data_IF_166766702486
#
_entry.id   IF_166766702486
#
_cell.length_a   1.000
_cell.length_b   1.000
_cell.length_c   1.000
_cell.angle_alpha   90.00
_cell.angle_beta   90.00
_cell.angle_gamma   90.00
#
_symmetry.space_group_name_H-M   'P 1'
#
loop_
_entity.id
_entity.type
_entity.pdbx_description
1 polymer ?
#
# COMPACT_ATOMS: atom_id res chain seq x y z
N UNK A 1 57.33 36.59 -4.11
CA UNK A 1 55.97 38.09 -3.45
C UNK A 1 55.53 38.28 -4.42
N UNK A 2 53.90 37.88 -3.98
CA UNK A 2 53.29 37.92 -4.79
C UNK A 2 52.02 38.79 -4.30
N UNK A 3 51.46 40.02 -5.50
CA UNK A 3 50.66 41.21 -4.78
C UNK A 3 49.20 41.03 -4.61
N UNK A 4 48.21 41.12 -4.29
CA UNK A 4 46.79 40.66 -3.45
C UNK A 4 45.43 41.83 -4.60
N UNK A 5 45.29 41.06 -5.54
CA UNK A 5 43.96 40.79 -5.59
C UNK A 5 43.04 42.73 -6.48
N UNK A 6 42.61 42.66 -7.59
CA UNK A 6 41.33 43.20 -8.47
C UNK A 6 40.39 43.07 -8.06
N UNK A 7 39.50 44.34 -8.74
CA UNK A 7 38.10 44.81 -8.38
C UNK A 7 37.30 43.67 -9.16
N UNK A 8 36.37 43.33 -8.71
CA UNK A 8 34.84 42.62 -9.40
C UNK A 8 34.30 42.56 -11.04
N UNK A 9 33.63 41.66 -10.79
CA UNK A 9 32.51 41.86 -11.24
C UNK A 9 31.48 40.06 -11.47
N UNK A 10 29.94 40.71 -11.84
CA UNK A 10 29.38 39.58 -12.33
C UNK A 10 29.02 38.13 -11.77
N UNK A 11 27.54 38.51 -11.53
CA UNK A 11 26.56 37.23 -11.05
C UNK A 11 26.61 36.35 -12.21
N UNK A 12 26.78 34.78 -12.21
CA UNK A 12 26.50 34.41 -12.80
C UNK A 12 25.80 33.00 -11.90
N UNK A 13 24.66 33.10 -11.63
CA UNK A 13 23.69 31.53 -11.18
C UNK A 13 23.71 30.72 -11.86
N UNK A 14 24.44 29.59 -12.12
CA UNK A 14 24.34 27.88 -12.97
C UNK A 14 24.47 27.04 -11.88
N UNK A 15 23.84 26.57 -10.85
CA UNK A 15 23.98 25.30 -10.56
C UNK A 15 22.62 25.09 -11.07
N UNK A 16 22.87 23.59 -11.83
CA UNK A 16 21.42 22.43 -11.24
C UNK A 16 20.55 22.14 -12.67
N UNK A 17 21.02 22.02 -13.52
CA UNK A 17 19.47 21.26 -14.56
C UNK A 17 19.06 20.09 -13.29
N UNK A 18 17.54 19.96 -13.30
CA UNK A 18 17.02 19.31 -12.42
C UNK A 18 15.73 19.34 -13.43
N UNK A 19 16.10 18.02 -13.96
CA UNK A 19 14.92 17.02 -14.08
C UNK A 19 13.37 17.41 -14.09
N UNK A 20 13.01 17.91 -15.93
CA UNK A 20 11.92 17.47 -15.89
C UNK A 20 11.52 16.11 -16.69
N UNK A 21 11.20 15.85 -15.25
CA UNK A 21 10.39 14.45 -15.28
C UNK A 21 9.07 14.56 -14.82
N UNK A 22 7.91 14.46 -15.59
CA UNK A 22 6.60 14.05 -15.02
C UNK A 22 5.75 14.60 -13.78
N UNK A 23 5.52 16.14 -13.81
CA UNK A 23 4.39 16.29 -12.76
C UNK A 23 2.97 16.64 -13.58
N UNK A 24 2.91 15.77 -14.41
CA UNK A 24 1.38 16.10 -15.16
C UNK A 24 0.75 15.00 -15.36
N UNK A 25 -0.63 14.52 -14.97
CA UNK A 25 -1.49 13.50 -15.20
C UNK A 25 -2.09 12.65 -14.18
N UNK A 26 -1.92 12.99 -12.59
CA UNK A 26 -3.25 12.78 -12.05
C UNK A 26 -3.79 13.43 -11.19
N UNK A 27 -5.14 13.60 -11.51
CA UNK A 27 -6.37 14.28 -10.90
C UNK A 27 -5.75 14.27 -9.64
N UNK A 28 -6.09 15.07 -8.88
CA UNK A 28 -6.18 14.95 -7.24
C UNK A 28 -7.41 14.46 -6.50
N UNK A 29 -6.61 13.30 -5.85
CA UNK A 29 -6.99 12.37 -4.77
C UNK A 29 -6.30 11.81 -4.09
N UNK A 30 -4.59 11.70 -3.91
CA UNK A 30 -3.68 10.72 -3.50
C UNK A 30 -3.39 10.89 -1.79
N UNK A 31 -3.92 11.76 -1.28
CA UNK A 31 -3.99 11.82 0.53
C UNK A 31 -5.21 12.36 1.26
N UNK A 32 -6.64 11.61 0.62
CA UNK A 32 -7.82 11.69 1.80
C UNK A 32 -7.57 11.36 3.21
N UNK A 33 -7.03 11.46 3.92
CA UNK A 33 -7.32 10.83 5.27
C UNK A 33 -7.28 11.66 6.55
N UNK A 34 -8.90 11.30 6.40
CA UNK A 34 -9.71 12.14 7.18
C UNK A 34 -9.40 11.52 8.65
N UNK A 35 -9.24 12.10 9.34
CA UNK A 35 -9.05 12.27 11.18
C UNK A 35 -10.39 12.76 11.50
N UNK A 36 -11.13 11.85 12.06
CA UNK A 36 -12.66 12.08 12.79
C UNK A 36 -12.13 11.63 14.45
N UNK A 37 -12.08 12.88 14.66
CA UNK A 37 -12.18 12.50 16.23
C UNK A 37 -13.75 12.58 17.15
N UNK A 38 -14.35 12.10 17.50
CA UNK A 38 -15.55 12.04 18.23
C UNK A 38 -15.51 12.21 19.65
N UNK A 39 -15.96 13.49 20.52
CA UNK A 39 -15.87 13.63 21.67
C UNK A 39 -16.88 13.57 22.45
N UNK A 40 -17.86 12.47 23.20
CA UNK A 40 -18.55 12.39 23.62
C UNK A 40 -18.31 11.18 25.12
N UNK A 41 -18.29 12.10 26.05
CA UNK A 41 -18.29 11.83 27.62
C UNK A 41 -17.33 10.43 27.80
N UNK A 42 -15.85 11.14 28.66
CA UNK A 42 -14.87 10.57 28.85
C UNK A 42 -13.82 9.42 28.02
N UNK A 43 -14.44 9.20 26.85
CA UNK A 43 -13.55 8.20 25.98
C UNK A 43 -13.12 8.95 25.18
N UNK A 44 -12.34 9.17 24.74
CA UNK A 44 -11.75 9.74 22.52
C UNK A 44 -11.45 8.85 22.17
N UNK A 45 -12.36 7.94 20.96
CA UNK A 45 -11.60 7.26 19.91
C UNK A 45 -11.11 7.93 19.00
N UNK A 46 -9.64 7.53 18.64
CA UNK A 46 -9.13 8.48 17.49
C UNK A 46 -9.12 7.09 16.35
N UNK A 47 -10.06 7.56 15.10
CA UNK A 47 -9.97 6.69 14.05
C UNK A 47 -9.39 7.35 12.48
N UNK A 48 -9.04 6.29 12.00
CA UNK A 48 -8.21 6.63 10.43
C UNK A 48 -9.33 5.53 9.51
N UNK A 49 -10.12 6.12 9.15
CA UNK A 49 -11.05 5.79 7.86
C UNK A 49 -11.08 5.76 6.69
N UNK A 50 -11.16 5.30 5.61
CA UNK A 50 -11.27 5.31 4.03
C UNK A 50 -9.83 4.83 3.37
N UNK A 51 -8.80 4.51 4.28
CA UNK A 51 -7.46 4.66 3.44
C UNK A 51 -7.76 3.68 2.34
N UNK A 52 -7.49 4.09 1.02
CA UNK A 52 -7.65 3.51 -0.66
C UNK A 52 -6.08 3.29 -0.80
N UNK A 53 -5.80 2.11 -0.97
CA UNK A 53 -4.20 1.66 -1.71
C UNK A 53 -4.49 0.93 -2.56
N UNK A 54 -4.69 1.82 -4.18
CA UNK A 54 -4.51 1.16 -5.41
C UNK A 54 -3.51 0.11 -5.40
N UNK A 55 -3.85 -1.09 -6.48
CA UNK A 55 -3.05 -1.92 -7.21
C UNK A 55 -3.42 -1.49 -8.05
N UNK A 56 -1.71 -2.33 -9.25
CA UNK A 56 -2.24 -2.15 -10.80
C UNK A 56 -3.83 -3.44 -10.99
N UNK A 57 -3.36 -4.89 -10.35
CA UNK A 57 -4.68 -5.57 -10.60
C UNK A 57 -5.45 -6.10 -9.62
N UNK A 58 -6.48 -6.73 -9.74
CA UNK A 58 -7.14 -7.04 -8.52
C UNK A 58 -6.52 -8.47 -7.89
N UNK A 59 -5.71 -8.83 -8.79
CA UNK A 59 -5.20 -10.05 -8.65
C UNK A 59 -4.37 -9.72 -7.28
N UNK A 60 -3.13 -8.83 -7.59
CA UNK A 60 -1.92 -7.83 -6.56
C UNK A 60 -2.80 -7.74 -5.40
N UNK A 61 -4.06 -7.21 -5.62
CA UNK A 61 -4.66 -6.37 -4.62
C UNK A 61 -5.23 -7.49 -3.61
N UNK A 62 -5.70 -8.68 -3.75
CA UNK A 62 -5.82 -9.53 -3.12
C UNK A 62 -4.72 -10.51 -2.57
N UNK A 63 -3.45 -10.51 -3.44
CA UNK A 63 -2.36 -10.95 -2.66
C UNK A 63 -1.98 -10.10 -1.52
N UNK A 64 -2.35 -9.00 -1.87
CA UNK A 64 -2.21 -7.83 -0.65
C UNK A 64 -3.21 -8.01 0.85
N UNK A 65 -3.95 -8.45 0.24
CA UNK A 65 -5.41 -8.26 1.30
C UNK A 65 -5.21 -9.25 1.92
N UNK A 66 -5.07 -10.31 1.17
CA UNK A 66 -4.40 -11.60 2.10
C UNK A 66 -3.54 -12.45 2.82
N UNK A 67 -2.68 -11.30 2.59
CA UNK A 67 -0.99 -11.43 3.50
C UNK A 67 -1.18 -10.49 4.35
N UNK A 68 -2.13 -9.22 4.43
CA UNK A 68 -2.23 -8.37 5.38
C UNK A 68 -2.94 -8.87 6.59
N UNK A 69 -4.00 -9.50 6.11
CA UNK A 69 -5.26 -9.48 6.73
C UNK A 69 -4.98 -10.66 8.09
N UNK A 70 -3.83 -11.29 8.22
CA UNK A 70 -3.84 -12.78 8.42
C UNK A 70 -3.65 -12.92 10.51
N UNK A 71 -3.10 -11.15 10.66
CA UNK A 71 -3.03 -11.47 11.96
C UNK A 71 -4.73 -10.54 12.76
N UNK A 72 -5.43 -11.04 13.20
CA UNK A 72 -6.38 -10.88 14.13
C UNK A 72 -5.83 -10.24 15.27
N UNK A 73 -5.62 -8.95 15.07
CA UNK A 73 -5.38 -8.14 16.45
C UNK A 73 -5.96 -8.72 18.02
N UNK A 74 -5.43 -9.62 19.07
CA UNK A 74 -6.24 -9.92 20.18
C UNK A 74 -7.24 -8.86 20.67
N UNK A 75 -8.21 -9.96 21.11
CA UNK A 75 -9.17 -9.27 21.38
C UNK A 75 -9.29 -7.62 23.24
N UNK A 76 -8.07 -8.18 23.16
CA UNK A 76 -7.50 -6.61 24.13
C UNK A 76 -7.11 -5.71 23.52
N UNK A 77 -6.56 -5.41 22.74
CA UNK A 77 -6.15 -4.62 21.76
C UNK A 77 -6.39 -3.48 21.82
N UNK A 78 -5.97 -2.43 21.88
CA UNK A 78 -6.34 -1.03 22.24
C UNK A 78 -6.37 -0.19 20.69
N UNK A 79 -6.25 -1.30 19.79
CA UNK A 79 -6.58 -0.74 18.23
C UNK A 79 -7.22 -1.77 17.70
N UNK A 80 -8.45 -1.41 16.53
CA UNK A 80 -8.42 -2.22 15.67
C UNK A 80 -8.41 -1.66 14.41
N UNK A 81 -8.36 -3.04 13.68
CA UNK A 81 -7.78 -2.85 11.83
C UNK A 81 -8.63 -3.44 11.51
N UNK A 82 -9.62 -2.90 10.29
CA UNK A 82 -10.25 -3.67 9.31
C UNK A 82 -9.95 -3.20 8.05
N UNK A 83 -9.78 -4.43 7.19
CA UNK A 83 -9.37 -4.89 5.55
C UNK A 83 -10.52 -5.15 4.94
N UNK A 84 -10.86 -4.52 4.20
CA UNK A 84 -11.36 -4.70 2.78
C UNK A 84 -11.09 -4.70 1.42
N UNK A 85 -11.15 -5.31 0.50
CA UNK A 85 -11.15 -5.32 -0.68
C UNK A 85 -12.39 -4.52 -1.85
N UNK A 86 -12.01 -3.79 -2.75
CA UNK A 86 -12.90 -3.10 -3.53
C UNK A 86 -12.02 -3.02 -4.83
N UNK A 87 -12.56 -4.55 -5.84
CA UNK A 87 -11.42 -4.99 -7.13
C UNK A 87 -10.08 -4.73 -6.90
N UNK A 88 -9.26 -3.76 -7.66
CA UNK A 88 -7.91 -3.67 -7.49
C UNK A 88 -7.40 -2.92 -6.08
N UNK A 89 -8.42 -1.83 -5.24
CA UNK A 89 -7.97 -1.16 -4.07
C UNK A 89 -8.14 -1.75 -2.48
N UNK A 90 -7.33 -1.51 -2.28
CA UNK A 90 -7.19 -2.35 -0.78
C UNK A 90 -8.17 -1.10 0.18
N UNK A 91 -8.82 -1.28 1.09
CA UNK A 91 -9.73 -0.83 1.72
C UNK A 91 -8.95 -0.95 3.37
N UNK A 92 -8.48 -0.15 4.09
CA UNK A 92 -8.53 -0.10 5.65
C UNK A 92 -9.04 1.08 6.37
N UNK A 93 -9.41 0.57 7.49
CA UNK A 93 -9.90 1.24 8.51
C UNK A 93 -8.83 0.87 9.85
N UNK A 94 -8.92 2.01 10.56
CA UNK A 94 -8.11 2.02 12.14
C UNK A 94 -9.15 2.47 12.79
N UNK A 95 -9.19 2.01 14.60
CA UNK A 95 -10.31 2.65 15.21
C UNK A 95 -9.01 1.88 16.34
N UNK A 96 -8.24 3.46 17.54
CA UNK A 96 -7.55 3.33 18.12
C UNK A 96 -8.76 3.81 19.28
N UNK A 97 -7.94 3.71 20.82
CA UNK A 97 -8.16 4.39 22.69
C UNK A 97 -7.47 5.51 22.25
N UNK A 98 -6.36 5.42 21.48
CA UNK A 98 -5.36 6.86 21.94
C UNK A 98 -4.24 6.86 20.60
N UNK A 99 -4.33 8.12 19.97
CA UNK A 99 -3.13 8.40 19.14
C UNK A 99 -1.92 7.92 19.17
N UNK A 100 -1.17 7.19 20.33
CA UNK A 100 0.22 6.95 19.96
C UNK A 100 -0.18 5.08 19.62
N UNK A 101 -1.72 4.90 19.83
CA UNK A 101 -2.06 2.78 19.58
C UNK A 101 -1.85 3.27 17.66
N UNK A 102 -2.53 3.81 17.20
CA UNK A 102 -3.06 4.30 16.16
C UNK A 102 -1.67 4.46 15.03
N UNK A 103 -0.87 5.84 15.82
CA UNK A 103 0.84 5.91 15.30
C UNK A 103 1.38 4.57 15.15
N UNK A 104 1.46 3.84 16.14
CA UNK A 104 2.37 2.67 15.82
C UNK A 104 1.42 1.27 14.99
N UNK A 105 0.64 1.15 15.18
CA UNK A 105 -0.76 0.56 14.42
C UNK A 105 -0.10 0.85 12.81
N UNK A 106 -0.75 1.91 12.61
CA UNK A 106 -0.29 2.71 10.98
C UNK A 106 1.09 2.39 10.51
N UNK A 107 2.10 2.60 11.02
CA UNK A 107 4.05 2.33 11.31
C UNK A 107 3.76 0.71 10.58
N UNK A 108 3.53 0.06 11.41
CA UNK A 108 3.78 -1.10 11.16
C UNK A 108 3.15 -1.88 10.14
N UNK A 109 1.64 -1.24 9.82
CA UNK A 109 0.95 -1.75 8.75
C UNK A 109 1.39 -1.42 7.54
N UNK A 110 2.52 -0.04 7.21
CA UNK A 110 2.92 0.38 6.02
C UNK A 110 4.61 -0.78 6.22
N UNK A 111 5.08 -0.98 6.98
CA UNK A 111 6.29 -1.62 6.78
C UNK A 111 6.05 -3.01 6.11
N UNK A 112 4.52 -3.71 6.56
CA UNK A 112 4.64 -5.00 6.24
C UNK A 112 3.65 -4.84 4.97
N UNK A 113 2.91 -3.69 4.46
CA UNK A 113 2.32 -3.59 3.24
C UNK A 113 3.46 -2.90 2.03
N UNK A 114 4.92 -2.65 2.34
CA UNK A 114 6.10 -2.55 1.53
C UNK A 114 6.77 -3.73 1.57
N UNK A 115 6.79 -4.76 2.39
CA UNK A 115 7.31 -5.98 2.60
C UNK A 115 6.63 -6.60 1.30
N UNK A 116 5.37 -6.93 1.37
CA UNK A 116 4.42 -7.60 0.41
C UNK A 116 4.89 -7.02 -1.05
N UNK A 117 4.58 -5.55 -1.16
CA UNK A 117 4.75 -5.09 -2.54
C UNK A 117 6.40 -5.03 -3.08
N UNK A 118 7.26 -5.11 -2.16
CA UNK A 118 8.33 -5.78 -2.78
C UNK A 118 8.97 -7.31 -2.55
N UNK A 119 8.19 -7.91 -2.48
CA UNK A 119 7.58 -9.63 -2.22
C UNK A 119 7.07 -9.59 -3.76
N UNK A 120 5.65 -9.30 -4.31
CA UNK A 120 5.27 -9.39 -5.77
C UNK A 120 6.15 -8.44 -6.51
N UNK A 121 7.01 -7.72 -6.86
CA UNK A 121 7.88 -7.29 -7.52
C UNK A 121 9.31 -8.15 -7.83
N UNK A 122 9.94 -8.81 -6.67
CA UNK A 122 11.27 -9.53 -7.23
C UNK A 122 10.48 -10.83 -7.35
N UNK A 123 9.12 -11.36 -6.95
CA UNK A 123 8.83 -12.67 -7.41
C UNK A 123 7.92 -12.70 -8.60
N UNK A 124 7.52 -11.58 -9.26
CA UNK A 124 6.69 -11.26 -10.85
C UNK A 124 5.40 -11.78 -10.59
N UNK A 125 4.47 -11.07 -11.74
CA UNK A 125 3.28 -11.42 -11.85
C UNK A 125 2.71 -12.65 -11.21
N UNK A 126 1.82 -12.39 -10.58
CA UNK A 126 0.75 -13.84 -10.25
C UNK A 126 0.80 -14.88 -10.96
N UNK A 127 0.90 -15.57 -11.41
CA UNK A 127 0.36 -16.81 -11.98
C UNK A 127 -1.00 -17.17 -12.23
N UNK A 128 -1.08 -17.18 -13.32
CA UNK A 128 -2.24 -17.42 -13.75
C UNK A 128 -3.11 -18.96 -13.53
N UNK A 129 -3.97 -19.60 -12.31
CA UNK A 129 -4.64 -20.28 -12.39
C UNK A 129 -5.24 -21.38 -13.62
N UNK A 130 -4.63 -20.93 -14.73
CA UNK A 130 -4.82 -22.38 -15.96
C UNK A 130 -5.21 -23.43 -14.80
N UNK A 131 -6.81 -23.54 -15.65
CA UNK A 131 -7.70 -24.93 -15.01
C UNK A 131 -7.45 -25.84 -16.03
N UNK A 132 -5.91 -26.19 -16.41
CA UNK A 132 -5.65 -27.43 -17.12
C UNK A 132 -5.70 -28.62 -16.13
N UNK A 133 -6.40 -29.07 -15.64
CA UNK A 133 -6.70 -30.35 -15.11
C UNK A 133 -8.14 -30.91 -15.25
N UNK A 134 -8.38 -31.37 -16.42
CA UNK A 134 -9.68 -32.03 -16.89
C UNK A 134 -9.20 -32.76 -17.98
N UNK A 135 -8.15 -33.34 -18.08
CA UNK A 135 -8.21 -34.48 -19.53
C UNK A 135 -8.35 -35.71 -19.31
N UNK A 136 -9.74 -35.86 -18.85
CA UNK A 136 -10.20 -37.46 -20.09
C UNK A 136 -9.35 -38.54 -19.43
N UNK A 137 -9.91 -39.49 -18.26
CA UNK A 137 -8.74 -40.70 -18.70
C UNK A 137 -9.48 -41.67 -19.59
N UNK A 138 -8.99 -42.48 -20.04
CA UNK A 138 -8.85 -43.46 -21.30
C UNK A 138 -10.53 -44.07 -20.94
N UNK A 139 -11.42 -44.08 -21.71
CA UNK A 139 -12.31 -44.86 -22.10
C UNK A 139 -12.45 -45.99 -22.22
N UNK A 140 -11.75 -47.12 -21.90
CA UNK A 140 -11.82 -48.34 -21.82
C UNK A 140 -14.06 -49.06 -21.68
N UNK A 141 -13.86 -48.67 -23.34
CA UNK A 141 -14.88 -49.57 -23.76
C UNK A 141 -14.29 -50.79 -24.30
N UNK A 142 -14.68 -51.96 -23.70
CA UNK A 142 -14.53 -53.23 -23.98
C UNK A 142 -15.73 -54.38 -23.58
N UNK A 143 -17.37 -54.33 -24.26
CA UNK A 143 -18.02 -55.29 -24.15
C UNK A 143 -17.89 -55.32 -25.54
N UNK A 144 -18.37 -56.67 -25.75
CA UNK A 144 -18.69 -57.44 -26.74
C UNK A 144 -17.62 -58.51 -27.36
N UNK A 145 -17.14 -59.02 -26.83
CA UNK A 145 -17.40 -61.02 -27.02
C UNK A 145 -17.72 -61.96 -26.80
#
# INVERSE_FOLDING_TARGET
MAQPAARVPGSQLEEGKQSSIAKERLGADWFAIEFKGSSSGLNFVTSLSEMKIPFPSDREAEIAYNSLRVDKEPRKSQITKELNLDGNVLLVNFTATEARFLRVAVGSFFDLLNLVVKTMEEFGPPLERTLAAQTKGPNVTNDVS
#
